data_IF_713257825167
#
_entry.id   IF_713257825167
#
_cell.length_a   1.000
_cell.length_b   1.000
_cell.length_c   1.000
_cell.angle_alpha   90.00
_cell.angle_beta   90.00
_cell.angle_gamma   90.00
#
_symmetry.space_group_name_H-M   'P 1'
#
loop_
_entity.id
_entity.type
_entity.pdbx_description
1 polymer ?
#
# COMPACT_ATOMS: atom_id res chain seq x y z
N UNK A 1 -2.41 -11.53 -9.71
CA UNK A 1 -2.07 -12.09 -8.52
C UNK A 1 -3.38 -12.26 -7.49
N UNK A 2 -3.95 -13.67 -7.34
CA UNK A 2 -4.60 -13.21 -6.10
C UNK A 2 -5.14 -12.47 -5.38
N UNK A 3 -6.02 -12.77 -4.85
CA UNK A 3 -6.71 -12.48 -3.38
C UNK A 3 -5.95 -13.20 -2.11
N UNK A 4 -5.27 -14.66 -2.46
CA UNK A 4 -5.19 -15.78 -1.53
C UNK A 4 -3.61 -15.35 -1.33
N UNK A 5 -3.24 -14.94 -2.92
CA UNK A 5 -1.75 -14.68 -2.46
C UNK A 5 -1.08 -13.67 -2.27
N UNK A 6 -1.79 -12.87 -2.50
CA UNK A 6 -1.50 -11.30 -1.82
C UNK A 6 -1.90 -11.43 -0.37
N UNK A 7 -3.05 -12.04 0.06
CA UNK A 7 -2.81 -12.12 1.54
C UNK A 7 -1.85 -12.56 2.50
N UNK A 8 -0.84 -13.72 1.53
CA UNK A 8 0.07 -14.71 1.15
C UNK A 8 1.37 -13.74 1.81
N UNK A 9 1.52 -13.01 1.08
CA UNK A 9 2.65 -12.69 0.60
C UNK A 9 2.43 -11.64 1.78
N UNK A 10 1.49 -10.77 2.06
CA UNK A 10 1.90 -9.56 2.81
C UNK A 10 1.83 -10.01 3.83
N UNK A 11 1.52 -11.33 4.71
CA UNK A 11 1.44 -11.64 6.13
C UNK A 11 2.76 -12.48 6.27
N UNK A 12 3.26 -12.85 5.25
CA UNK A 12 4.86 -13.48 5.26
C UNK A 12 6.02 -12.08 5.46
N UNK A 13 5.72 -11.35 4.73
CA UNK A 13 6.17 -9.67 4.96
C UNK A 13 5.93 -9.23 6.07
N UNK A 14 4.82 -9.10 6.59
CA UNK A 14 4.59 -8.53 8.06
C UNK A 14 3.68 -9.39 8.68
N UNK A 15 4.42 -10.05 9.03
CA UNK A 15 3.09 -10.74 10.36
C UNK A 15 2.67 -10.01 11.48
N UNK A 16 3.21 -8.92 11.43
CA UNK A 16 2.33 -7.73 12.60
C UNK A 16 0.68 -7.90 11.85
N UNK A 17 0.44 -8.07 10.48
CA UNK A 17 -0.98 -7.86 9.77
C UNK A 17 -1.81 -9.30 10.43
N UNK A 18 -0.93 -10.29 10.66
CA UNK A 18 -2.20 -11.22 11.22
C UNK A 18 -2.66 -10.79 12.21
N UNK A 19 -1.71 -9.76 13.22
CA UNK A 19 -2.10 -10.20 14.85
C UNK A 19 -3.17 -8.97 15.61
N UNK A 20 -3.24 -8.05 13.75
CA UNK A 20 -4.16 -6.98 14.15
C UNK A 20 -5.08 -7.14 14.52
N UNK A 21 -6.11 -6.53 16.04
CA UNK A 21 -7.13 -7.07 16.25
C UNK A 21 -8.38 -6.54 15.39
N UNK A 22 -8.76 -6.15 14.65
CA UNK A 22 -9.06 -5.59 13.72
C UNK A 22 -8.49 -5.89 12.02
N UNK A 23 -7.95 -6.98 11.79
CA UNK A 23 -7.53 -7.68 11.11
C UNK A 23 -9.00 -8.45 10.21
N UNK A 24 -9.46 -8.23 9.18
CA UNK A 24 -10.44 -8.66 8.66
C UNK A 24 -10.23 -10.30 8.05
N UNK A 25 -10.70 -11.22 8.26
CA UNK A 25 -9.84 -12.57 7.20
C UNK A 25 -8.86 -12.14 6.13
N UNK A 26 -8.24 -11.58 5.76
CA UNK A 26 -7.51 -11.14 4.96
C UNK A 26 -7.76 -11.90 3.44
N UNK A 27 -8.18 -12.92 3.66
CA UNK A 27 -8.69 -14.17 2.21
C UNK A 27 -9.89 -13.53 1.76
N UNK A 28 -10.45 -12.55 2.24
CA UNK A 28 -11.82 -12.33 1.96
C UNK A 28 -12.04 -11.28 0.72
N UNK A 29 -11.26 -10.40 0.80
CA UNK A 29 -11.11 -9.38 -0.64
C UNK A 29 -10.29 -8.69 -0.67
N UNK A 30 -9.57 -8.38 -2.00
CA UNK A 30 -8.09 -7.40 -2.00
C UNK A 30 -8.33 -6.59 -1.33
N UNK A 31 -8.98 -5.75 -2.01
CA UNK A 31 -9.18 -4.29 -1.36
C UNK A 31 -9.33 -4.20 0.24
N UNK A 32 -9.82 -5.02 0.83
CA UNK A 32 -9.70 -5.27 2.27
C UNK A 32 -8.11 -5.25 2.70
N UNK A 33 -7.32 -5.67 1.94
CA UNK A 33 -5.69 -5.78 2.46
C UNK A 33 -5.06 -5.23 1.94
N UNK A 34 -5.52 -4.29 1.20
CA UNK A 34 -4.91 -3.69 0.78
C UNK A 34 -5.00 -2.44 1.73
N UNK A 35 -6.49 -1.88 1.95
CA UNK A 35 -6.51 -1.02 3.11
C UNK A 35 -6.04 -1.06 4.59
N UNK A 36 -6.36 -2.57 5.17
CA UNK A 36 -5.09 -2.66 6.00
C UNK A 36 -3.60 -2.52 6.28
N UNK A 37 -3.19 -2.83 4.73
CA UNK A 37 -1.92 -2.47 4.22
C UNK A 37 -1.14 -1.09 4.58
N UNK A 38 -2.51 -0.30 4.25
CA UNK A 38 -2.10 1.39 3.96
C UNK A 38 -2.35 1.54 5.50
N UNK A 39 -3.25 1.30 6.02
CA UNK A 39 -3.11 1.88 7.39
C UNK A 39 -2.08 1.46 7.74
N UNK A 40 -1.32 0.22 7.93
CA UNK A 40 0.05 -0.41 8.39
C UNK A 40 0.67 0.76 8.03
N UNK A 41 0.82 1.06 7.12
CA UNK A 41 2.13 1.70 6.21
C UNK A 41 1.77 3.55 6.78
N UNK A 42 0.57 4.10 6.85
CA UNK A 42 0.24 5.23 7.47
C UNK A 42 0.94 5.68 9.16
N UNK A 43 0.56 4.45 9.55
CA UNK A 43 1.16 4.37 11.02
C UNK A 43 2.52 4.04 11.35
N UNK A 44 3.21 3.42 10.33
CA UNK A 44 4.74 3.51 10.34
C UNK A 44 4.86 4.65 9.97
N UNK A 45 4.96 5.59 8.82
CA UNK A 45 4.94 6.49 8.64
C UNK A 45 5.15 7.60 9.96
N UNK A 46 3.76 8.17 10.25
CA UNK A 46 3.62 8.58 11.57
C UNK A 46 4.31 8.21 12.60
N UNK A 47 4.89 7.19 12.65
CA UNK A 47 5.83 6.50 13.93
C UNK A 47 7.09 6.90 13.90
N UNK A 48 7.45 7.87 12.47
CA UNK A 48 8.99 7.72 12.02
C UNK A 48 9.39 6.55 12.02
N UNK A 49 9.01 5.82 12.05
CA UNK A 49 9.42 3.71 11.63
C UNK A 49 10.22 3.68 9.61
N UNK A 50 10.96 4.19 9.46
CA UNK A 50 11.65 4.68 8.05
C UNK A 50 12.26 3.72 7.58
N UNK A 51 12.36 2.57 8.55
CA UNK A 51 13.17 1.09 7.74
C UNK A 51 11.56 0.22 7.14
N UNK A 52 10.65 0.26 8.24
CA UNK A 52 9.30 -0.46 8.09
C UNK A 52 8.62 0.04 6.97
N UNK A 53 8.67 1.38 6.74
CA UNK A 53 7.91 2.48 5.46
C UNK A 53 8.72 2.44 4.09
N UNK A 54 10.11 2.04 4.74
CA UNK A 54 10.58 1.55 2.97
C UNK A 54 10.59 0.39 2.45
N UNK A 55 10.28 -0.44 3.77
CA UNK A 55 9.92 -2.18 3.42
C UNK A 55 8.53 -2.11 3.15
N UNK A 56 7.67 -1.52 3.40
CA UNK A 56 6.22 -1.79 2.95
C UNK A 56 6.06 -0.83 1.50
N UNK A 57 6.58 0.11 0.98
CA UNK A 57 6.84 0.69 -0.11
C UNK A 57 7.58 -0.57 -1.49
N UNK A 58 8.80 -0.99 -1.07
CA UNK A 58 9.08 -2.61 -1.85
C UNK A 58 7.85 -3.59 -2.11
N UNK A 59 7.37 -3.90 -0.94
CA UNK A 59 6.58 -5.31 -1.08
C UNK A 59 5.43 -4.73 -1.80
N UNK A 60 4.64 -3.30 -1.61
CA UNK A 60 4.10 -2.38 -2.51
C UNK A 60 4.14 -2.68 -4.27
N UNK A 61 5.74 -2.04 -4.29
CA UNK A 61 6.05 -2.25 -5.73
C UNK A 61 6.04 -3.46 -6.22
N UNK A 62 6.76 -4.47 -5.07
CA UNK A 62 6.49 -5.87 -5.80
C UNK A 62 5.41 -6.33 -6.61
N UNK A 63 4.05 -5.54 -5.56
CA UNK A 63 3.14 -5.94 -5.78
C UNK A 63 2.02 -5.36 -7.56
N UNK A 64 2.73 -4.29 -7.35
CA UNK A 64 2.48 -3.36 -8.76
C UNK A 64 3.08 -4.06 -9.70
N UNK A 65 4.27 -4.84 -9.76
CA UNK A 65 5.23 -5.71 -11.14
C UNK A 65 4.04 -6.82 -11.49
N UNK A 66 3.79 -7.28 -10.74
CA UNK A 66 3.04 -8.67 -10.66
C UNK A 66 1.56 -8.44 -10.64
N UNK A 67 0.87 -7.19 -10.91
CA UNK A 67 -0.37 -6.87 -10.79
C UNK A 67 -0.81 -6.86 -12.15
N UNK A 68 -1.91 -7.80 -12.31
CA UNK A 68 -2.93 -7.99 -13.34
C UNK A 68 -3.70 -6.40 -13.12
N UNK A 69 -4.01 -6.71 -14.17
CA UNK A 69 -5.24 -4.97 -14.40
C UNK A 69 -6.31 -4.58 -12.89
N UNK A 70 -7.23 -5.76 -12.12
CA UNK A 70 -7.16 -5.80 -11.07
C UNK A 70 -6.67 -5.18 -9.83
N UNK A 71 -5.72 -6.42 -9.64
CA UNK A 71 -4.95 -5.30 -8.74
C UNK A 71 -4.04 -4.16 -8.74
N UNK A 72 -3.82 -4.04 -9.88
CA UNK A 72 -3.41 -2.73 -9.91
C UNK A 72 -4.08 -1.46 -9.80
N UNK A 73 -5.29 -1.88 -10.41
CA UNK A 73 -6.04 -0.82 -10.06
C UNK A 73 -6.72 -0.74 -8.06
N UNK A 74 -6.54 -2.09 -7.30
CA UNK A 74 -6.95 -2.04 -6.16
C UNK A 74 -5.82 -1.02 -5.22
N UNK A 75 -4.11 -1.62 -6.12
CA UNK A 75 -3.35 -1.10 -5.63
C UNK A 75 -3.44 0.95 -5.52
N UNK A 76 -3.72 0.98 -6.96
CA UNK A 76 -4.18 2.57 -7.04
C UNK A 76 -4.89 3.29 -6.20
N UNK A 77 -6.13 2.96 -5.93
CA UNK A 77 -7.60 3.42 -5.49
C UNK A 77 -7.87 2.78 -4.26
N UNK A 78 -6.96 1.98 -3.87
CA UNK A 78 -6.93 1.49 -2.21
C UNK A 78 -5.52 2.02 -1.82
N UNK A 79 -4.78 0.78 -1.97
CA UNK A 79 -3.37 1.21 -0.61
C UNK A 79 -2.90 2.63 -1.23
N UNK A 80 -2.58 2.85 -2.38
CA UNK A 80 -2.02 4.42 -2.22
C UNK A 80 -2.76 5.68 -2.06
N UNK A 81 -3.89 5.83 -2.35
CA UNK A 81 -5.00 6.46 -2.14
C UNK A 81 -5.23 6.30 -0.62
N UNK A 82 -5.01 5.56 0.54
CA UNK A 82 -5.42 5.01 1.56
C UNK A 82 -3.94 5.42 2.44
N UNK A 83 -3.00 5.95 2.19
CA UNK A 83 -1.75 6.22 2.53
C UNK A 83 -1.92 7.80 3.24
N UNK A 84 -2.54 8.65 2.22
CA UNK A 84 -2.66 9.97 2.68
C UNK A 84 -1.07 10.79 2.91
N UNK A 85 -0.31 10.72 2.01
CA UNK A 85 0.94 11.02 2.52
C UNK A 85 0.88 12.50 1.22
N UNK A 86 0.42 12.70 0.56
CA UNK A 86 -0.19 14.01 -0.18
C UNK A 86 -0.34 15.00 0.39
N UNK A 87 -1.05 14.86 1.29
CA UNK A 87 -2.04 15.37 2.35
C UNK A 87 -0.97 16.34 3.49
N UNK A 88 0.35 16.45 3.23
CA UNK A 88 1.30 16.95 4.00
C UNK A 88 2.93 17.63 3.60
N UNK A 89 3.91 18.19 3.61
CA UNK A 89 5.02 18.85 3.27
C UNK A 89 5.92 16.82 3.52
N UNK A 90 5.89 16.60 4.97
CA UNK A 90 6.54 15.83 4.88
C UNK A 90 6.02 14.33 4.49
N UNK A 91 4.92 14.12 4.32
CA UNK A 91 4.84 12.92 3.76
C UNK A 91 5.06 12.85 1.95
N UNK A 92 4.92 13.83 1.45
CA UNK A 92 5.16 14.24 0.23
C UNK A 92 6.85 13.81 0.05
N UNK A 93 7.17 14.26 0.80
CA UNK A 93 9.08 14.23 0.97
C UNK A 93 9.23 12.78 1.54
N UNK A 94 8.31 11.91 2.28
CA UNK A 94 8.89 10.57 2.54
C UNK A 94 8.50 9.53 1.23
N UNK A 95 7.28 10.27 0.49
CA UNK A 95 7.03 9.57 -0.49
C UNK A 95 8.08 9.11 -1.55
N UNK A 96 8.67 10.70 -1.45
CA UNK A 96 9.56 11.12 -3.15
C UNK A 96 11.44 10.66 -2.53
N UNK A 97 11.20 10.03 -1.34
CA UNK A 97 12.85 9.53 -0.69
C UNK A 97 12.42 7.95 -0.93
N UNK A 98 11.56 7.42 -0.65
CA UNK A 98 11.32 6.04 -0.42
C UNK A 98 10.41 4.94 -1.37
N UNK A 99 9.90 5.57 -1.75
CA UNK A 99 9.14 5.13 -2.68
C UNK A 99 10.03 4.94 -4.25
N UNK A 100 9.80 3.15 -4.72
CA UNK A 100 10.68 3.15 -5.43
C UNK A 100 9.92 3.87 -6.61
N UNK A 101 10.83 3.95 -7.97
CA UNK A 101 10.43 4.66 -8.69
C UNK A 101 8.73 4.31 -9.63
N UNK A 102 8.80 2.68 -9.68
CA UNK A 102 7.65 2.41 -10.63
C UNK A 102 6.31 2.74 -9.47
N UNK A 103 6.62 2.65 -8.48
CA UNK A 103 5.48 3.01 -7.16
C UNK A 103 5.34 4.49 -7.05
N UNK A 104 6.32 5.20 -7.37
CA UNK A 104 6.20 7.18 -7.06
C UNK A 104 5.62 7.01 -8.33
N UNK A 105 5.45 7.10 -9.71
CA UNK A 105 5.09 6.84 -10.25
C UNK A 105 3.69 7.31 -10.37
N UNK A 106 3.27 5.47 -9.99
CA UNK A 106 1.27 5.54 -9.85
C UNK A 106 0.78 6.54 -8.95
N UNK A 107 1.96 6.51 -7.65
CA UNK A 107 1.50 7.54 -6.29
C UNK A 107 1.31 9.44 -6.94
N UNK A 108 2.35 9.67 -7.97
CA UNK A 108 2.41 11.09 -9.00
C UNK A 108 1.36 11.30 -9.55
N UNK A 109 0.98 10.06 -10.07
CA UNK A 109 -0.45 10.56 -11.18
C UNK A 109 -1.41 11.40 -10.78
N UNK A 110 -1.68 12.33 -10.88
CA UNK A 110 -2.60 13.37 -10.45
C UNK A 110 -4.14 11.71 -11.17
N UNK A 111 -4.46 11.56 -10.26
CA UNK A 111 -5.81 10.38 -9.78
C UNK A 111 -6.65 11.97 -10.86
N UNK A 112 -6.62 11.91 -11.99
CA UNK A 112 -7.75 12.60 -12.70
C UNK A 112 -9.36 12.05 -12.30
N UNK A 113 -10.20 12.73 -11.49
CA UNK A 113 -11.39 12.51 -11.14
C UNK A 113 -12.26 11.87 -12.30
N UNK A 114 -12.04 11.11 -13.28
CA UNK A 114 -13.37 10.94 -13.70
C UNK A 114 -14.87 10.75 -13.24
N UNK A 115 -15.06 12.06 -12.63
CA UNK A 115 -16.48 11.46 -12.18
C UNK A 115 -16.98 11.71 -13.23
N UNK A 116 -18.16 10.51 -13.19
CA UNK A 116 -19.35 10.88 -14.12
C UNK A 116 -20.19 11.90 -14.12
#
# INVERSE_FOLDING_TARGET
MSPLETAALLTSEFPELKQAPHAPKMSGSLYRQLDCFADFTRRAADAGRLDVLQHCFAVADRLLHHADHCLRTAIETGYLHGLHLDGSTRGNQLARQLMPAALYQSFARPHTTMLP
#
